data_IF_868733970476
#
_entry.id   IF_868733970476
#
_cell.length_a   1.000
_cell.length_b   1.000
_cell.length_c   1.000
_cell.angle_alpha   90.00
_cell.angle_beta   90.00
_cell.angle_gamma   90.00
#
_symmetry.space_group_name_H-M   'P 1'
#
loop_
_entity.id
_entity.type
_entity.pdbx_description
1 polymer ?
#
# COMPACT_ATOMS: atom_id res chain seq x y z
N UNK A 1 -1.46 -35.19 3.10
CA UNK A 1 -2.93 -35.13 2.60
C UNK A 1 -3.54 -34.94 1.01
N UNK A 2 -4.09 -35.29 0.66
CA UNK A 2 -4.18 -35.27 -0.73
C UNK A 2 -5.33 -33.86 -1.31
N UNK A 3 -4.76 -33.46 -2.13
CA UNK A 3 -5.39 -32.13 -2.79
C UNK A 3 -6.17 -32.31 -4.15
N UNK A 4 -7.54 -31.95 -3.71
CA UNK A 4 -8.25 -32.13 -4.83
C UNK A 4 -7.67 -30.55 -6.30
N UNK A 5 -8.06 -30.65 -7.42
CA UNK A 5 -7.52 -29.81 -8.72
C UNK A 5 -7.95 -28.61 -8.37
N UNK A 6 -9.15 -28.52 -7.95
CA UNK A 6 -9.58 -26.95 -7.81
C UNK A 6 -8.45 -26.51 -6.25
N UNK A 7 -8.44 -27.02 -5.39
CA UNK A 7 -7.90 -26.88 -4.16
C UNK A 7 -6.34 -26.34 -4.42
N UNK A 8 -5.45 -27.33 -5.27
CA UNK A 8 -4.45 -27.25 -5.79
C UNK A 8 -4.12 -25.42 -6.66
N UNK A 9 -5.24 -25.65 -7.52
CA UNK A 9 -5.20 -24.02 -8.29
C UNK A 9 -5.36 -23.08 -7.57
N UNK A 10 -6.33 -23.13 -6.04
CA UNK A 10 -6.60 -21.62 -5.25
C UNK A 10 -5.18 -21.68 -4.81
N UNK A 11 -4.30 -22.57 -4.02
CA UNK A 11 -2.80 -22.24 -3.67
C UNK A 11 -2.18 -21.84 -4.05
N UNK A 12 -1.64 -22.33 -5.83
CA UNK A 12 -1.00 -21.68 -6.66
C UNK A 12 -1.06 -19.99 -6.94
N UNK A 13 -2.74 -19.58 -6.74
CA UNK A 13 -2.57 -17.87 -6.80
C UNK A 13 -1.73 -17.36 -5.55
N UNK A 14 -1.39 -18.36 -4.63
CA UNK A 14 -0.94 -17.54 -2.95
C UNK A 14 0.67 -17.47 -3.67
N UNK A 15 1.05 -16.60 -3.49
CA UNK A 15 3.00 -16.11 -3.13
C UNK A 15 3.47 -17.08 -3.17
N UNK A 16 4.37 -17.69 -3.65
CA UNK A 16 5.55 -18.74 -4.04
C UNK A 16 6.14 -19.05 -2.27
N UNK A 17 6.87 -17.80 -1.16
CA UNK A 17 6.70 -17.82 0.23
C UNK A 17 5.88 -18.13 1.01
N UNK A 18 4.89 -17.91 0.89
CA UNK A 18 3.64 -18.32 2.02
C UNK A 18 3.68 -19.46 1.76
N UNK A 19 3.26 -20.23 0.35
CA UNK A 19 2.51 -21.25 0.04
C UNK A 19 2.62 -22.71 0.91
N UNK A 20 3.79 -22.92 1.65
CA UNK A 20 4.04 -23.78 2.38
C UNK A 20 3.66 -23.59 3.71
N UNK A 21 3.72 -22.62 4.19
CA UNK A 21 2.85 -22.18 5.40
C UNK A 21 1.32 -22.03 5.47
N UNK A 22 0.64 -21.76 4.12
CA UNK A 22 -1.18 -22.21 3.86
C UNK A 22 -1.34 -23.18 3.74
N UNK A 23 -0.42 -24.06 2.91
CA UNK A 23 -1.02 -25.58 3.05
C UNK A 23 -0.59 -26.25 4.49
N UNK A 24 0.31 -25.99 5.13
CA UNK A 24 0.25 -26.67 6.51
C UNK A 24 -0.62 -26.32 7.59
N UNK A 25 -0.80 -24.95 7.53
CA UNK A 25 -2.58 -25.05 7.60
C UNK A 25 -3.49 -24.99 7.31
N UNK A 26 -3.79 -25.20 5.96
CA UNK A 26 -4.98 -25.84 5.67
C UNK A 26 -5.14 -27.58 5.82
N UNK A 27 -4.03 -27.80 5.72
CA UNK A 27 -4.06 -29.88 6.04
C UNK A 27 -4.36 -29.42 7.91
N UNK A 28 -3.59 -28.81 8.59
CA UNK A 28 -3.90 -29.24 10.03
C UNK A 28 -5.62 -28.83 10.31
N UNK A 29 -6.31 -27.80 9.61
CA UNK A 29 -7.45 -27.51 10.13
C UNK A 29 -8.26 -28.76 9.64
N UNK A 30 -8.02 -29.16 8.10
CA UNK A 30 -8.75 -30.07 7.18
C UNK A 30 -8.82 -31.43 8.45
N UNK A 31 -7.25 -31.51 9.02
CA UNK A 31 -7.69 -33.11 9.98
C UNK A 31 -8.42 -32.65 11.11
N UNK A 32 -8.07 -31.49 12.07
CA UNK A 32 -9.23 -30.93 12.75
C UNK A 32 -10.81 -31.88 13.06
N UNK A 33 -10.88 -31.68 11.13
CA UNK A 33 -12.34 -31.63 10.79
C UNK A 33 -12.83 -32.97 10.62
N UNK A 34 -11.45 -34.18 10.84
CA UNK A 34 -11.62 -35.63 10.29
C UNK A 34 -11.53 -35.67 8.78
N UNK A 35 -11.27 -34.90 8.47
CA UNK A 35 -11.30 -34.90 6.75
C UNK A 35 -9.61 -35.26 6.10
N UNK A 36 -9.71 -36.15 5.08
CA UNK A 36 -8.09 -36.77 4.58
C UNK A 36 -7.80 -36.33 3.01
N UNK A 37 -8.76 -35.05 2.44
CA UNK A 37 -9.03 -35.02 1.14
C UNK A 37 -9.29 -33.34 1.55
N UNK A 38 -8.50 -32.22 0.56
CA UNK A 38 -8.11 -30.78 1.13
C UNK A 38 -8.92 -30.69 -0.20
N UNK A 39 -10.10 -30.20 -0.21
CA UNK A 39 -11.40 -29.55 -1.12
C UNK A 39 -11.61 -27.87 -1.16
N UNK A 40 -11.55 -27.27 -2.07
CA UNK A 40 -11.74 -25.63 -2.18
C UNK A 40 -12.60 -25.26 -1.31
N UNK A 41 -13.40 -26.18 -0.57
CA UNK A 41 -14.36 -25.43 0.29
C UNK A 41 -13.22 -25.58 2.28
N UNK A 42 -12.69 -26.51 2.45
CA UNK A 42 -11.41 -26.57 3.32
C UNK A 42 -10.42 -25.45 3.02
N UNK A 43 -10.00 -24.62 1.87
CA UNK A 43 -9.57 -23.90 1.39
C UNK A 43 -10.03 -22.73 1.57
N UNK A 44 -11.21 -22.41 1.53
CA UNK A 44 -11.63 -21.52 1.79
C UNK A 44 -12.25 -20.94 3.44
N UNK A 45 -12.58 -22.00 3.94
CA UNK A 45 -12.75 -22.38 5.77
C UNK A 45 -11.87 -21.52 6.25
N UNK A 46 -10.44 -22.31 5.65
CA UNK A 46 -9.12 -21.63 6.67
C UNK A 46 -8.97 -20.14 6.21
N UNK A 47 -9.20 -20.01 4.83
CA UNK A 47 -9.00 -18.08 4.50
C UNK A 47 -9.91 -17.83 5.77
N UNK A 48 -11.39 -17.70 5.71
CA UNK A 48 -12.20 -17.23 6.85
C UNK A 48 -11.56 -17.29 7.66
N UNK A 49 -11.08 -18.51 8.36
CA UNK A 49 -10.56 -18.19 10.01
C UNK A 49 -9.53 -17.03 9.99
N UNK A 50 -8.35 -17.42 8.70
CA UNK A 50 -7.65 -16.74 9.04
C UNK A 50 -7.54 -14.67 9.02
N UNK A 51 -8.43 -14.89 8.04
CA UNK A 51 -8.47 -13.32 7.20
C UNK A 51 -9.69 -12.40 7.59
N UNK A 52 -10.97 -13.62 8.50
CA UNK A 52 -12.23 -13.17 8.94
C UNK A 52 -12.77 -13.36 8.03
N UNK A 53 -14.57 -13.58 8.18
CA UNK A 53 -15.10 -13.30 6.84
C UNK A 53 -14.82 -12.22 6.33
N UNK A 54 -15.38 -12.28 4.77
CA UNK A 54 -15.58 -10.93 3.71
C UNK A 54 -16.14 -10.34 3.94
N UNK A 55 -16.10 -9.07 4.14
CA UNK A 55 -17.48 -8.14 4.52
C UNK A 55 -18.01 -8.47 3.57
N UNK A 56 -19.49 -9.01 3.92
CA UNK A 56 -20.62 -9.05 3.15
C UNK A 56 -21.23 -7.52 2.31
N UNK A 57 -20.85 -6.53 3.13
CA UNK A 57 -20.80 -5.02 2.68
C UNK A 57 -19.77 -4.30 2.13
N UNK A 58 -18.73 -5.09 1.78
CA UNK A 58 -18.16 -5.08 0.72
C UNK A 58 -18.64 -4.91 -0.91
N UNK A 59 -19.97 -4.27 -0.74
CA UNK A 59 -20.42 -4.20 -2.39
C UNK A 59 -19.49 -3.68 -3.34
N UNK A 60 -19.03 -4.12 -4.28
CA UNK A 60 -18.43 -3.28 -5.81
C UNK A 60 -18.83 -1.63 -4.89
N UNK A 61 -18.25 -1.15 -4.54
CA UNK A 61 -18.55 0.72 -4.37
C UNK A 61 -18.83 1.27 -6.21
N UNK A 62 -20.21 1.57 -6.63
CA UNK A 62 -20.32 2.56 -7.91
C UNK A 62 -18.98 3.43 -8.02
N UNK A 63 -18.67 3.24 -9.09
CA UNK A 63 -17.77 4.40 -9.14
C UNK A 63 -18.10 5.57 -8.60
N UNK A 64 -17.35 6.38 -7.81
CA UNK A 64 -17.75 7.66 -7.50
C UNK A 64 -17.49 8.52 -8.53
N UNK A 65 -18.38 9.76 -8.58
CA UNK A 65 -18.18 10.74 -9.71
C UNK A 65 -16.68 11.06 -8.68
N UNK A 66 -15.71 11.65 -9.15
CA UNK A 66 -14.48 12.67 -8.65
C UNK A 66 -14.39 13.48 -7.69
N UNK A 67 -15.79 14.08 -7.28
CA UNK A 67 -15.81 15.09 -6.30
C UNK A 67 -16.06 14.18 -4.94
N UNK A 68 -16.67 12.95 -5.41
CA UNK A 68 -16.90 12.05 -3.84
C UNK A 68 -15.92 11.34 -3.60
N UNK A 69 -15.03 11.19 -4.77
CA UNK A 69 -13.78 10.04 -4.29
C UNK A 69 -12.72 10.99 -3.16
N UNK A 70 -12.85 11.92 -3.32
CA UNK A 70 -12.00 12.70 -2.54
C UNK A 70 -12.34 13.56 -1.25
N UNK A 71 -14.20 13.17 -1.24
CA UNK A 71 -14.68 14.04 0.22
C UNK A 71 -14.14 13.67 1.14
N UNK A 72 -13.61 12.87 1.44
CA UNK A 72 -12.37 12.74 3.30
C UNK A 72 -11.36 13.20 3.10
N UNK A 73 -10.44 13.63 1.72
CA UNK A 73 -9.37 14.24 1.76
C UNK A 73 -9.10 16.00 1.96
N UNK A 74 -10.10 15.94 1.55
CA UNK A 74 -10.46 17.42 1.81
C UNK A 74 -11.11 18.03 3.00
N UNK A 75 -10.94 17.00 4.09
CA UNK A 75 -11.23 17.49 5.18
C UNK A 75 -9.64 17.95 5.80
N UNK A 76 -8.37 17.77 5.11
CA UNK A 76 -6.88 18.03 5.49
C UNK A 76 -6.12 18.58 4.13
N UNK A 77 -6.29 20.01 4.43
CA UNK A 77 -5.44 20.92 3.52
C UNK A 77 -4.15 20.65 2.85
N UNK A 78 -3.67 19.37 3.43
CA UNK A 78 -2.33 18.89 3.00
C UNK A 78 -2.03 18.05 1.84
N UNK A 79 -3.32 17.74 1.60
CA UNK A 79 -3.40 16.64 0.27
C UNK A 79 -4.11 17.97 -1.02
N UNK A 80 -3.85 19.47 -0.96
CA UNK A 80 -4.58 20.06 -1.92
C UNK A 80 -3.31 21.42 -1.94
N UNK A 81 -3.33 21.65 -2.80
CA UNK A 81 -2.45 22.74 -3.28
C UNK A 81 -3.29 24.28 -2.87
N UNK A 82 -2.02 24.96 -3.45
CA UNK A 82 -2.68 26.87 -2.98
C UNK A 82 -4.30 26.67 -4.09
N UNK A 83 -4.07 26.34 -5.11
CA UNK A 83 -5.33 26.41 -6.05
C UNK A 83 -6.36 25.02 -5.55
N UNK A 84 -6.35 24.77 -4.59
CA UNK A 84 -6.97 23.35 -4.27
C UNK A 84 -7.01 22.26 -5.40
N UNK A 85 -6.22 21.94 -6.09
CA UNK A 85 -6.18 21.01 -6.95
C UNK A 85 -5.62 19.70 -6.28
N UNK A 86 -5.70 18.29 -5.74
CA UNK A 86 -5.88 17.32 -5.07
C UNK A 86 -4.02 17.17 -5.31
N UNK A 87 -3.25 16.82 -4.46
CA UNK A 87 -1.89 16.21 -4.53
C UNK A 87 -1.61 15.03 -3.52
N UNK A 88 -1.45 13.69 -3.98
CA UNK A 88 -1.28 12.70 -3.13
C UNK A 88 -0.02 12.04 -3.30
N UNK A 89 1.08 13.10 -3.58
CA UNK A 89 2.05 12.34 -2.92
C UNK A 89 2.64 13.85 -2.13
N UNK A 90 3.95 13.09 -1.10
CA UNK A 90 4.55 13.85 -0.59
C UNK A 90 5.99 13.70 -0.39
N UNK A 91 6.66 14.35 -0.55
CA UNK A 91 8.29 14.58 -0.64
C UNK A 91 9.05 14.97 0.47
N UNK A 92 9.59 14.88 1.47
CA UNK A 92 10.01 15.26 2.37
C UNK A 92 11.39 15.51 2.53
N UNK A 93 12.38 16.40 2.26
CA UNK A 93 13.64 16.56 2.47
C UNK A 93 14.16 16.89 3.48
N UNK A 94 15.63 16.37 4.06
CA UNK A 94 16.27 17.24 5.28
C UNK A 94 16.62 18.29 5.11
N UNK A 95 16.46 19.08 6.23
CA UNK A 95 16.84 20.63 6.15
C UNK A 95 18.23 21.20 6.35
N UNK A 96 19.03 19.88 6.37
CA UNK A 96 20.53 20.00 6.36
C UNK A 96 21.27 21.64 5.81
N UNK A 97 20.71 21.50 4.56
CA UNK A 97 20.75 22.57 3.86
C UNK A 97 20.46 24.27 4.33
N UNK A 98 19.01 23.82 4.98
CA UNK A 98 19.06 25.24 4.88
C UNK A 98 18.91 25.80 6.40
N UNK A 99 19.63 25.00 7.03
CA UNK A 99 19.58 25.36 8.86
C UNK A 99 21.76 24.84 8.82
N UNK A 100 22.53 24.81 7.95
CA UNK A 100 24.07 25.06 7.99
C UNK A 100 24.23 23.23 9.08
N UNK A 101 23.75 22.54 8.49
CA UNK A 101 23.66 21.21 9.31
C UNK A 101 25.24 20.83 9.16
N UNK A 102 26.42 20.79 10.47
CA UNK A 102 27.59 20.23 10.02
C UNK A 102 27.95 18.68 9.76
N UNK A 103 26.75 17.88 9.37
CA UNK A 103 26.56 16.39 9.54
C UNK A 103 25.72 16.43 7.89
N UNK A 104 25.98 17.54 7.17
CA UNK A 104 25.31 17.27 5.87
C UNK A 104 26.73 16.81 4.72
N UNK A 105 26.06 15.81 4.60
CA UNK A 105 27.04 14.93 3.29
C UNK A 105 26.47 15.91 1.84
N UNK A 106 25.15 15.69 1.45
CA UNK A 106 24.68 16.08 -0.17
C UNK A 106 23.28 17.03 0.04
N UNK A 107 22.95 17.71 -0.24
CA UNK A 107 21.83 18.69 -0.48
C UNK A 107 20.99 17.93 -0.86
N UNK A 108 19.89 17.25 -0.11
CA UNK A 108 18.46 16.50 -0.38
C UNK A 108 17.65 17.36 -0.87
N UNK A 109 17.58 18.58 -0.99
CA UNK A 109 16.82 19.71 -1.51
C UNK A 109 16.32 19.41 -2.82
N UNK A 110 17.97 19.52 -3.96
CA UNK A 110 17.52 19.30 -5.29
C UNK A 110 17.31 17.51 -5.85
N UNK A 111 17.57 16.54 -5.30
CA UNK A 111 16.92 15.47 -5.43
C UNK A 111 15.15 15.48 -4.99
N UNK A 112 15.03 16.08 -3.97
CA UNK A 112 13.49 16.16 -3.65
C UNK A 112 12.36 16.86 -4.61
N UNK A 113 13.17 18.07 -5.56
CA UNK A 113 12.53 18.90 -6.60
C UNK A 113 12.78 17.57 -7.16
N UNK A 114 13.88 17.36 -8.03
CA UNK A 114 13.44 16.08 -8.98
C UNK A 114 12.68 15.09 -9.17
N UNK A 115 12.05 14.63 -7.48
CA UNK A 115 11.39 13.94 -7.05
C UNK A 115 9.55 14.28 -7.88
N UNK A 116 9.31 15.21 -6.86
CA UNK A 116 8.45 16.00 -7.31
C UNK A 116 8.20 16.33 -8.49
N UNK A 117 8.72 16.94 -9.66
CA UNK A 117 9.26 17.15 -10.77
C UNK A 117 8.28 15.94 -11.81
N UNK A 118 9.20 14.93 -11.54
CA UNK A 118 8.57 13.78 -11.89
C UNK A 118 7.53 13.01 -11.80
N UNK A 119 6.93 13.24 -10.53
CA UNK A 119 5.79 12.83 -10.00
C UNK A 119 4.51 13.65 -10.66
N UNK A 120 5.26 14.79 -10.91
CA UNK A 120 3.73 15.84 -11.74
C UNK A 120 3.83 15.20 -13.04
N UNK A 121 5.29 15.33 -13.70
CA UNK A 121 5.45 14.61 -15.53
C UNK A 121 4.78 13.52 -15.74
N UNK A 122 4.95 12.44 -14.72
CA UNK A 122 4.01 11.18 -14.38
C UNK A 122 2.63 11.82 -14.27
N UNK A 123 2.22 12.65 -13.98
CA UNK A 123 0.31 12.51 -13.95
C UNK A 123 0.40 11.74 -12.38
N UNK A 124 0.96 11.69 -11.73
CA UNK A 124 0.99 10.63 -10.23
C UNK A 124 -0.66 10.34 -9.32
N UNK A 125 -0.78 11.43 -9.54
CA UNK A 125 -2.35 12.01 -8.58
C UNK A 125 -3.56 11.46 -9.12
N UNK A 126 -3.34 11.96 -10.58
CA UNK A 126 -4.80 11.70 -11.71
C UNK A 126 -4.77 10.01 -11.79
N UNK A 127 -3.30 9.41 -12.29
CA UNK A 127 -3.25 8.12 -12.20
C UNK A 127 -3.49 7.07 -11.05
N UNK A 128 -3.23 7.80 -9.63
CA UNK A 128 -3.90 7.26 -8.45
C UNK A 128 -5.50 7.31 -8.46
N UNK A 129 -5.97 8.31 -8.31
CA UNK A 129 -7.37 8.44 -9.01
C UNK A 129 -8.47 7.71 -9.12
N UNK A 130 -7.70 7.69 -10.66
CA UNK A 130 -7.96 6.45 -11.57
C UNK A 130 -8.24 5.20 -11.41
N UNK A 131 -6.95 4.77 -10.87
CA UNK A 131 -6.69 3.11 -10.08
C UNK A 131 -7.08 3.26 -8.87
N UNK A 132 -7.97 3.71 -7.94
CA UNK A 132 -8.75 3.76 -6.95
C UNK A 132 -9.80 3.12 -6.81
N UNK A 133 -10.21 2.20 -6.55
CA UNK A 133 -12.00 2.19 -6.45
C UNK A 133 -12.33 2.34 -5.44
N UNK A 134 -12.96 3.38 -5.22
CA UNK A 134 -14.13 3.60 -3.92
C UNK A 134 -13.18 5.63 -3.67
N UNK A 135 -13.27 5.13 -2.34
CA UNK A 135 -12.85 6.72 -1.62
C UNK A 135 -11.59 6.47 -1.50
N UNK A 136 -10.70 7.87 -1.64
CA UNK A 136 -9.19 8.16 -1.73
C UNK A 136 -9.13 8.54 -0.01
N UNK A 137 -8.37 7.65 0.43
CA UNK A 137 -8.14 7.72 2.33
C UNK A 137 -6.28 8.44 2.02
N UNK A 138 -6.69 9.51 3.16
CA UNK A 138 -5.30 9.95 3.61
C UNK A 138 -3.95 8.43 3.59
N UNK A 139 -3.99 6.76 3.64
CA UNK A 139 -3.15 6.53 3.52
C UNK A 139 -2.67 5.96 1.97
N UNK A 140 -3.65 6.41 0.89
CA UNK A 140 -3.38 5.80 -0.22
C UNK A 140 -2.11 7.16 -1.16
N UNK A 141 -1.87 8.17 -0.11
CA UNK A 141 -1.23 9.11 -0.75
C UNK A 141 0.10 8.69 -0.27
N UNK A 142 1.08 8.45 -1.37
CA UNK A 142 2.16 8.69 -1.18
C UNK A 142 3.34 9.09 -0.34
N UNK A 143 4.22 8.51 -0.19
CA UNK A 143 4.77 9.18 0.94
C UNK A 143 6.58 8.94 0.77
N UNK A 144 7.37 9.96 0.59
CA UNK A 144 8.82 10.12 -0.30
C UNK A 144 9.88 10.80 0.87
N UNK A 145 10.69 10.43 0.94
CA UNK A 145 11.71 11.14 2.50
C UNK A 145 12.90 10.75 1.71
N UNK A 146 13.91 12.13 1.30
CA UNK A 146 15.39 12.01 1.17
C UNK A 146 16.05 12.66 2.31
N UNK A 147 17.57 11.70 2.41
CA UNK A 147 17.96 11.99 4.13
C UNK A 147 19.21 12.89 3.07
N UNK A 148 19.98 13.86 4.03
CA UNK A 148 21.23 14.35 3.31
C UNK A 148 22.06 13.77 4.22
N UNK A 149 22.30 12.80 4.76
CA UNK A 149 23.48 11.88 5.51
C UNK A 149 22.70 10.82 6.29
N UNK A 150 24.12 10.13 7.33
CA UNK A 150 23.57 8.52 7.72
C UNK A 150 22.54 8.83 8.57
N UNK A 151 22.26 10.33 9.78
CA UNK A 151 21.48 10.24 10.41
C UNK A 151 20.29 10.33 10.63
N UNK A 152 19.69 10.69 8.35
CA UNK A 152 18.19 10.31 8.64
C UNK A 152 16.99 10.76 8.99
N UNK A 153 17.47 12.03 9.38
CA UNK A 153 16.62 13.14 10.04
C UNK A 153 14.90 13.20 9.43
N UNK A 154 15.06 13.11 7.97
CA UNK A 154 14.01 12.87 7.38
C UNK A 154 13.01 11.80 7.58
N UNK A 155 13.77 10.79 7.86
CA UNK A 155 13.01 9.67 8.35
C UNK A 155 13.00 8.86 7.38
N UNK A 156 13.58 8.86 6.08
CA UNK A 156 13.30 7.84 4.96
C UNK A 156 12.78 6.34 5.06
N UNK A 157 13.31 5.75 6.48
CA UNK A 157 13.13 4.30 6.76
C UNK A 157 11.93 3.97 6.62
N UNK A 158 10.70 4.80 7.14
CA UNK A 158 9.02 4.74 7.34
C UNK A 158 8.62 5.12 6.10
N UNK A 159 8.85 5.96 4.97
CA UNK A 159 8.15 5.98 4.17
C UNK A 159 8.31 5.07 3.08
N UNK A 160 7.03 5.10 1.81
CA UNK A 160 7.02 4.43 1.17
C UNK A 160 7.92 4.24 -0.18
N UNK A 161 8.61 5.39 -0.30
CA UNK A 161 10.13 5.55 -0.56
C UNK A 161 11.27 6.43 -0.17
N UNK A 162 12.11 5.79 0.37
CA UNK A 162 12.98 6.70 0.73
C UNK A 162 14.55 6.38 0.31
N UNK A 163 15.39 7.72 0.13
CA UNK A 163 16.69 7.43 -0.38
C UNK A 163 17.78 8.39 0.65
N UNK A 164 18.36 7.59 1.08
CA UNK A 164 19.79 7.84 2.03
C UNK A 164 20.97 8.33 1.44
#
# INVERSE_FOLDING_TARGET
MEWDKPATLLLEKVPPFVQKVVREKVETLARERGKTLVTEAEVVAARESFMGKPNPQRTPAKKPADNEKLSILRKYSKYFDNEGNPVLYQVKSCRGAEVNCPFLITDSGILSDKLRNRLEELHFTEKLIDKVEGQILPHHSMKLAVAGCPNSCSMPQIKDFGVH
#
